data_IF_524518350610
#
_entry.id   IF_524518350610
#
_cell.length_a   1.000
_cell.length_b   1.000
_cell.length_c   1.000
_cell.angle_alpha   90.00
_cell.angle_beta   90.00
_cell.angle_gamma   90.00
#
_symmetry.space_group_name_H-M   'P 1'
#
loop_
_entity.id
_entity.type
_entity.pdbx_description
1 polymer ?
#
# COMPACT_ATOMS: atom_id res chain seq x y z
N UNK A 1 -10.24 -25.40 -3.91
CA UNK A 1 -11.08 -24.10 -3.97
C UNK A 1 -11.39 -24.35 -2.46
N UNK A 2 -10.41 -23.43 -1.15
CA UNK A 2 -10.94 -23.29 -0.40
C UNK A 2 -11.92 -22.39 0.05
N UNK A 3 -12.86 -22.68 0.10
CA UNK A 3 -14.08 -21.31 0.59
C UNK A 3 -13.55 -19.94 1.02
N UNK A 4 -13.57 -18.62 0.59
CA UNK A 4 -13.58 -17.65 1.49
C UNK A 4 -13.86 -17.85 3.09
N UNK A 5 -13.00 -17.21 3.93
CA UNK A 5 -13.15 -17.30 5.54
C UNK A 5 -14.92 -16.87 5.63
N UNK A 6 -15.39 -17.94 6.29
CA UNK A 6 -16.68 -17.14 6.51
C UNK A 6 -16.81 -16.19 7.86
N UNK A 7 -16.94 -15.24 7.56
CA UNK A 7 -17.13 -13.75 8.24
C UNK A 7 -18.41 -13.99 9.07
N UNK A 8 -19.37 -14.86 8.96
CA UNK A 8 -20.25 -15.15 9.72
C UNK A 8 -19.58 -15.32 11.51
N UNK A 9 -18.76 -15.19 11.91
CA UNK A 9 -17.94 -14.96 13.04
C UNK A 9 -17.90 -13.90 13.94
N UNK A 10 -17.23 -13.07 12.65
CA UNK A 10 -17.02 -11.48 13.08
C UNK A 10 -18.36 -10.66 13.31
N UNK A 11 -19.42 -10.75 12.40
CA UNK A 11 -21.06 -10.99 12.56
C UNK A 11 -21.42 -10.87 13.67
N UNK A 12 -21.01 -12.54 14.36
CA UNK A 12 -21.19 -12.48 15.13
C UNK A 12 -20.68 -12.24 16.69
N UNK A 13 -19.68 -12.19 16.28
CA UNK A 13 -18.71 -11.07 17.42
C UNK A 13 -19.23 -9.66 17.89
N UNK A 14 -19.39 -8.84 16.50
CA UNK A 14 -19.91 -7.44 16.60
C UNK A 14 -21.50 -7.80 17.45
N UNK A 15 -22.38 -8.15 17.00
CA UNK A 15 -23.25 -8.77 17.23
C UNK A 15 -23.59 -9.00 18.72
N UNK A 16 -22.59 -9.66 19.46
CA UNK A 16 -23.01 -10.17 20.96
C UNK A 16 -22.17 -8.71 21.64
N UNK A 17 -21.35 -7.88 21.06
CA UNK A 17 -20.99 -6.83 21.39
C UNK A 17 -21.78 -5.77 21.71
N UNK A 18 -22.91 -5.81 20.70
CA UNK A 18 -23.60 -4.89 20.90
C UNK A 18 -24.32 -5.25 21.36
N UNK A 19 -25.12 -6.45 21.72
CA UNK A 19 -26.20 -7.13 22.27
C UNK A 19 -25.51 -6.40 24.18
N UNK A 20 -23.93 -6.82 24.79
CA UNK A 20 -23.70 -6.83 25.65
C UNK A 20 -23.61 -5.08 25.99
N UNK A 21 -22.98 -4.25 25.07
CA UNK A 21 -23.29 -2.52 25.28
C UNK A 21 -24.88 -2.46 25.33
N UNK A 22 -26.01 -2.78 24.83
CA UNK A 22 -27.14 -2.34 25.21
C UNK A 22 -27.86 -3.15 26.32
N UNK A 23 -27.41 -3.82 26.94
CA UNK A 23 -27.86 -4.61 28.34
C UNK A 23 -27.31 -3.50 29.47
N UNK A 24 -26.17 -3.06 28.70
CA UNK A 24 -24.97 -2.40 30.33
C UNK A 24 -25.58 -0.96 30.07
N UNK A 25 -26.15 -0.35 28.90
CA UNK A 25 -26.57 1.23 29.07
C UNK A 25 -27.49 1.44 30.06
N UNK A 26 -28.77 0.98 30.53
CA UNK A 26 -29.49 1.32 31.66
C UNK A 26 -28.49 1.40 32.87
N UNK A 27 -27.69 0.64 33.27
CA UNK A 27 -26.60 0.81 34.12
C UNK A 27 -25.36 1.30 34.15
N UNK A 28 -25.17 1.91 33.10
CA UNK A 28 -24.08 2.53 32.26
C UNK A 28 -23.30 3.91 33.78
N UNK A 29 -24.83 4.46 34.20
CA UNK A 29 -24.60 5.40 35.03
C UNK A 29 -24.07 4.97 36.45
N UNK A 30 -24.71 3.76 36.76
CA UNK A 30 -24.52 2.45 38.06
C UNK A 30 -23.44 2.34 37.76
N UNK A 31 -22.53 1.78 37.19
CA UNK A 31 -21.27 1.10 36.68
C UNK A 31 -20.19 2.05 36.93
N UNK A 32 -20.63 3.12 36.49
CA UNK A 32 -19.31 4.59 36.15
C UNK A 32 -19.57 4.91 37.67
N UNK A 33 -20.49 5.16 38.26
CA UNK A 33 -20.55 5.52 40.08
C UNK A 33 -19.63 4.69 40.70
N UNK A 34 -19.72 3.52 40.88
CA UNK A 34 -19.30 1.95 41.28
C UNK A 34 -17.34 1.93 40.56
N UNK A 35 -17.09 2.22 39.37
CA UNK A 35 -16.10 2.46 39.25
C UNK A 35 -15.17 3.03 39.81
N UNK A 36 -16.02 4.94 39.85
CA UNK A 36 -15.26 5.60 40.10
C UNK A 36 -15.17 5.60 41.56
N UNK A 37 -16.13 5.23 42.58
CA UNK A 37 -15.91 4.52 43.48
C UNK A 37 -14.83 3.84 43.85
N UNK A 38 -14.53 2.20 43.35
CA UNK A 38 -13.12 1.38 43.38
C UNK A 38 -11.95 2.48 42.90
N UNK A 39 -12.08 3.40 42.09
CA UNK A 39 -10.78 4.45 41.50
C UNK A 39 -10.05 5.05 42.79
N UNK A 40 -11.14 5.77 43.67
CA UNK A 40 -11.21 6.70 44.46
C UNK A 40 -10.86 5.65 45.91
N UNK A 41 -10.72 4.18 45.89
CA UNK A 41 -10.15 3.64 46.34
C UNK A 41 -8.75 3.18 46.22
N UNK A 42 -8.48 2.81 44.88
CA UNK A 42 -7.53 2.07 44.17
C UNK A 42 -6.17 3.49 44.28
N UNK A 43 -7.04 4.35 44.07
CA UNK A 43 -5.87 6.06 44.70
C UNK A 43 -5.08 5.98 45.66
N UNK A 44 -5.54 6.04 46.73
CA UNK A 44 -5.09 5.92 47.81
C UNK A 44 -4.59 4.64 48.60
N UNK A 45 -4.91 3.58 47.80
CA UNK A 45 -4.07 1.86 48.03
C UNK A 45 -2.92 2.37 47.44
N UNK A 46 -2.80 2.56 46.39
CA UNK A 46 -1.77 2.59 45.17
C UNK A 46 -0.74 3.78 45.93
N UNK A 47 -1.11 4.86 46.29
CA UNK A 47 -0.57 5.85 47.00
C UNK A 47 0.01 5.72 48.37
N UNK A 48 -0.42 4.65 49.03
CA UNK A 48 -0.04 4.29 50.30
C UNK A 48 0.91 3.02 50.08
N UNK A 49 0.63 1.89 48.93
CA UNK A 49 1.53 0.86 48.69
C UNK A 49 2.97 1.75 48.07
N UNK A 50 2.94 2.87 47.19
CA UNK A 50 4.08 3.82 46.94
C UNK A 50 4.84 4.39 48.18
N UNK A 51 3.87 5.30 48.93
CA UNK A 51 4.69 5.34 50.08
C UNK A 51 5.54 4.57 51.11
N UNK A 52 4.71 2.92 50.88
CA UNK A 52 5.32 2.23 51.88
C UNK A 52 6.91 1.65 51.27
N UNK A 53 6.84 1.23 50.03
CA UNK A 53 7.71 1.08 48.81
C UNK A 53 8.87 1.91 48.73
N UNK A 54 8.31 3.38 48.86
CA UNK A 54 9.54 4.55 48.80
C UNK A 54 9.98 4.44 50.32
N UNK A 55 9.34 4.25 51.21
CA UNK A 55 10.19 4.42 52.29
C UNK A 55 10.84 2.93 52.86
N UNK A 56 10.53 2.40 52.02
CA UNK A 56 11.25 0.57 52.54
C UNK A 56 12.83 0.61 52.80
N UNK A 57 13.55 1.55 52.14
CA UNK A 57 14.79 1.33 51.92
C UNK A 57 15.40 1.47 53.71
N UNK A 58 15.10 2.32 54.73
CA UNK A 58 15.96 3.65 55.80
C UNK A 58 15.11 3.14 56.93
N UNK A 59 16.00 1.97 57.29
CA UNK A 59 16.13 1.10 58.38
C UNK A 59 14.31 1.11 59.13
N UNK A 60 14.40 0.09 59.88
CA UNK A 60 13.66 0.17 61.29
C UNK A 60 12.25 0.71 60.91
N UNK A 61 11.43 0.88 61.73
CA UNK A 61 11.79 0.40 62.79
C UNK A 61 10.76 0.01 64.16
N UNK A 62 9.71 0.40 63.77
CA UNK A 62 8.12 0.39 64.53
C UNK A 62 7.18 0.03 64.52
N UNK A 63 6.90 -1.85 64.66
CA UNK A 63 5.23 -1.95 64.65
C UNK A 63 4.76 -2.63 63.85
N UNK A 64 5.41 -3.59 62.89
CA UNK A 64 4.98 -4.76 62.39
C UNK A 64 3.20 -5.52 63.35
N UNK A 65 3.31 -5.52 64.22
CA UNK A 65 2.56 -5.92 65.08
C UNK A 65 1.49 -4.95 65.82
N UNK A 66 1.98 -3.75 65.24
CA UNK A 66 0.77 -2.66 66.41
C UNK A 66 -0.06 -1.64 65.70
N UNK A 67 -0.95 -2.17 65.18
CA UNK A 67 -2.08 -1.42 63.59
C UNK A 67 -1.89 0.02 64.09
N UNK A 68 -1.00 0.25 63.58
CA UNK A 68 -1.10 1.81 63.35
C UNK A 68 -2.22 2.68 63.44
N UNK A 69 -2.28 3.77 63.97
CA UNK A 69 -3.67 4.78 63.64
C UNK A 69 -4.24 5.40 62.11
N UNK A 70 -3.09 5.67 61.60
CA UNK A 70 -3.42 5.94 60.36
C UNK A 70 -4.24 4.65 59.59
N UNK A 71 -3.80 3.39 59.80
CA UNK A 71 -4.59 2.22 58.71
C UNK A 71 -5.79 2.41 59.45
N UNK A 72 -5.95 2.37 60.54
CA UNK A 72 -7.39 2.90 61.09
C UNK A 72 -8.11 3.77 61.08
N UNK A 73 -7.83 5.05 60.77
CA UNK A 73 -8.38 6.26 60.34
C UNK A 73 -8.61 6.23 58.86
N UNK A 74 -7.78 5.34 57.55
CA UNK A 74 -8.11 5.02 56.59
C UNK A 74 -8.78 4.28 56.40
N UNK A 75 -9.02 3.31 57.27
CA UNK A 75 -10.39 2.24 57.26
C UNK A 75 -11.41 2.60 57.89
N UNK A 76 -11.43 3.66 58.30
CA UNK A 76 -13.05 4.22 58.90
C UNK A 76 -12.96 5.58 58.38
N UNK A 77 -12.25 6.29 57.30
CA UNK A 77 -12.79 7.14 56.08
C UNK A 77 -13.16 6.28 55.30
N UNK A 78 -12.40 5.28 54.33
CA UNK A 78 -13.30 4.52 53.81
C UNK A 78 -14.72 4.03 54.14
N UNK A 79 -14.87 3.34 55.19
CA UNK A 79 -15.93 3.02 55.72
C UNK A 79 -17.29 4.32 55.38
N UNK A 80 -16.71 5.39 56.38
CA UNK A 80 -17.76 6.63 56.09
C UNK A 80 -18.04 7.15 55.25
N UNK A 81 -16.55 6.69 53.86
CA UNK A 81 -17.23 7.60 52.60
C UNK A 81 -18.11 6.32 51.61
N UNK A 82 -17.86 5.26 52.10
CA UNK A 82 -18.85 3.86 51.27
C UNK A 82 -20.00 3.61 51.69
N UNK A 83 -20.56 3.73 53.45
CA UNK A 83 -20.96 3.15 53.80
C UNK A 83 -20.57 1.31 54.08
N UNK A 84 -20.65 0.87 54.77
CA UNK A 84 -19.99 -0.33 55.73
C UNK A 84 -19.66 -1.30 54.37
N UNK A 85 -18.84 -1.83 54.26
CA UNK A 85 -17.96 -2.32 52.68
C UNK A 85 -18.89 -3.90 52.71
N UNK A 86 -20.00 -4.81 53.97
CA UNK A 86 -20.53 -5.22 53.76
C UNK A 86 -22.52 -4.97 53.16
N UNK A 87 -22.32 -3.17 53.20
CA UNK A 87 -23.50 -2.98 52.47
C UNK A 87 -22.84 -3.10 50.86
N UNK A 88 -21.79 -2.19 50.22
CA UNK A 88 -21.61 -2.73 49.22
C UNK A 88 -21.45 -4.13 48.36
N UNK A 89 -20.42 -5.11 49.19
CA UNK A 89 -20.55 -6.38 48.91
C UNK A 89 -22.47 -6.96 49.11
N UNK A 90 -23.04 -6.45 49.79
CA UNK A 90 -24.70 -7.05 49.83
C UNK A 90 -25.33 -6.64 48.41
N UNK A 91 -25.33 -5.35 47.80
CA UNK A 91 -25.40 -4.96 46.92
C UNK A 91 -24.67 -5.41 45.38
N UNK A 92 -23.70 -5.63 45.21
CA UNK A 92 -23.09 -6.46 44.66
C UNK A 92 -23.77 -8.21 43.96
N UNK A 93 -23.56 -8.61 45.43
CA UNK A 93 -24.07 -9.57 45.50
C UNK A 93 -25.33 -9.93 45.29
N UNK A 94 -26.74 -9.26 45.53
CA UNK A 94 -27.73 -8.39 45.25
C UNK A 94 -27.75 -8.85 43.63
N UNK A 95 -27.14 -7.80 42.93
CA UNK A 95 -26.81 -7.53 41.63
C UNK A 95 -26.35 -9.14 41.16
N UNK A 96 -25.57 -9.66 41.68
CA UNK A 96 -25.38 -11.25 41.18
C UNK A 96 -26.23 -12.09 41.22
N UNK A 97 -27.35 -11.94 41.85
CA UNK A 97 -28.30 -13.32 41.81
C UNK A 97 -29.70 -12.27 41.32
N UNK A 98 -29.48 -11.07 40.97
CA UNK A 98 -30.46 -10.60 39.62
C UNK A 98 -30.80 -11.26 38.39
N UNK A 99 -32.25 -11.47 38.19
CA UNK A 99 -31.89 -11.94 36.63
C UNK A 99 -31.63 -11.23 35.57
N UNK A 100 -31.08 -9.89 35.99
CA UNK A 100 -30.79 -8.92 34.84
C UNK A 100 -28.90 -9.19 34.47
N UNK A 101 -28.44 -10.25 35.38
CA UNK A 101 -26.81 -10.32 35.35
C UNK A 101 -27.07 -11.62 34.60
N UNK A 102 -27.71 -12.62 34.70
CA UNK A 102 -27.47 -13.95 34.12
C UNK A 102 -27.42 -13.73 32.07
N UNK A 103 -27.71 -12.73 31.53
CA UNK A 103 -27.47 -12.75 30.44
C UNK A 103 -26.37 -11.80 30.15
N UNK A 104 -25.53 -10.87 31.35
CA UNK A 104 -24.42 -10.15 30.86
C UNK A 104 -23.46 -11.19 30.83
N UNK A 105 -23.66 -12.34 31.70
CA UNK A 105 -22.67 -13.32 32.45
C UNK A 105 -22.46 -14.04 30.81
N UNK A 106 -23.43 -14.83 31.02
CA UNK A 106 -23.58 -15.20 29.37
C UNK A 106 -22.83 -14.85 28.28
N UNK A 107 -23.55 -13.21 27.94
CA UNK A 107 -22.68 -12.46 27.02
C UNK A 107 -21.36 -12.74 26.82
N UNK A 108 -20.85 -12.02 28.27
CA UNK A 108 -19.24 -12.27 28.47
C UNK A 108 -18.78 -13.59 28.45
N UNK A 109 -18.95 -14.79 28.77
CA UNK A 109 -18.58 -15.98 28.47
C UNK A 109 -18.53 -16.65 27.09
N UNK A 110 -19.72 -16.23 26.14
CA UNK A 110 -19.57 -16.21 25.01
C UNK A 110 -18.19 -15.36 24.47
N UNK A 111 -18.05 -14.19 24.64
CA UNK A 111 -17.37 -13.13 24.32
C UNK A 111 -15.97 -13.48 24.36
N UNK A 112 -15.42 -14.30 25.54
CA UNK A 112 -14.15 -14.92 26.38
C UNK A 112 -14.27 -16.29 24.96
N UNK A 113 -15.15 -17.15 25.37
CA UNK A 113 -15.08 -17.69 24.48
C UNK A 113 -14.51 -17.90 22.68
N UNK A 114 -15.51 -16.93 22.64
CA UNK A 114 -14.98 -16.47 20.82
C UNK A 114 -13.54 -15.87 20.57
N UNK A 115 -12.95 -14.90 22.20
CA UNK A 115 -11.69 -14.61 22.21
C UNK A 115 -10.87 -15.64 22.06
N UNK A 116 -10.89 -16.86 23.22
CA UNK A 116 -10.18 -17.95 22.98
C UNK A 116 -10.27 -18.66 21.75
N UNK A 117 -11.12 -18.89 20.81
CA UNK A 117 -11.42 -19.64 19.42
C UNK A 117 -10.31 -18.65 19.01
N UNK A 118 -10.59 -17.29 18.20
CA UNK A 118 -9.82 -16.35 17.97
C UNK A 118 -8.19 -16.50 18.33
N UNK A 119 -7.87 -16.38 19.33
CA UNK A 119 -6.93 -17.02 19.53
C UNK A 119 -5.70 -18.22 19.33
N UNK A 120 -6.63 -19.15 19.52
CA UNK A 120 -6.64 -20.39 18.63
C UNK A 120 -6.08 -20.82 17.09
N UNK A 121 -7.35 -20.08 16.52
CA UNK A 121 -6.96 -19.91 15.12
C UNK A 121 -6.24 -18.59 14.70
N UNK A 122 -5.42 -17.70 15.26
CA UNK A 122 -5.02 -16.42 15.19
C UNK A 122 -3.67 -16.67 14.39
N UNK A 123 -3.28 -17.93 14.20
CA UNK A 123 -1.92 -18.14 13.56
C UNK A 123 -2.31 -19.05 12.62
N UNK A 124 -4.00 -19.34 11.82
CA UNK A 124 -4.65 -19.27 10.77
C UNK A 124 -4.92 -18.18 10.14
N UNK A 125 -5.04 -16.50 10.76
CA UNK A 125 -5.30 -15.40 9.94
C UNK A 125 -3.79 -14.63 10.25
N UNK A 126 -2.78 -15.25 9.07
CA UNK A 126 -1.98 -14.76 8.61
C UNK A 126 -2.48 -13.38 7.92
N UNK A 127 -1.76 -12.08 8.31
CA UNK A 127 -2.12 -10.80 7.53
C UNK A 127 -2.54 -11.28 6.19
N UNK A 128 -2.70 -10.61 5.36
CA UNK A 128 -3.25 -10.91 3.69
C UNK A 128 -1.96 -10.22 3.03
N UNK A 129 -0.75 -9.57 3.87
CA UNK A 129 0.30 -9.77 3.45
C UNK A 129 1.32 -10.64 3.78
N UNK A 130 1.18 -11.00 5.00
CA UNK A 130 2.04 -12.25 4.66
C UNK A 130 1.89 -13.92 4.14
N UNK A 131 0.59 -13.81 3.81
CA UNK A 131 0.14 -14.66 2.97
C UNK A 131 0.36 -14.47 1.60
N UNK A 132 0.35 -13.19 1.05
CA UNK A 132 1.18 -12.97 -0.18
C UNK A 132 2.33 -13.55 0.12
N UNK A 133 3.27 -12.61 0.81
CA UNK A 133 4.18 -12.69 1.38
C UNK A 133 5.28 -14.03 0.87
N UNK A 134 4.37 -15.31 1.89
CA UNK A 134 4.71 -16.55 1.87
C UNK A 134 4.16 -17.30 0.21
N UNK A 135 3.31 -17.05 -0.61
CA UNK A 135 2.75 -17.69 -1.44
C UNK A 135 4.04 -17.25 -2.80
N UNK A 136 3.94 -15.78 -2.76
CA UNK A 136 5.48 -15.24 -3.41
C UNK A 136 6.84 -15.38 -3.16
N UNK A 137 7.07 -16.07 -1.92
CA UNK A 137 8.45 -16.11 -1.47
C UNK A 137 8.56 -18.06 -2.53
N UNK A 138 7.26 -18.58 -2.04
CA UNK A 138 7.16 -20.01 -2.86
C UNK A 138 7.09 -20.41 -4.53
N UNK A 139 6.48 -19.41 -4.95
CA UNK A 139 6.52 -19.65 -6.39
C UNK A 139 7.94 -18.72 -6.82
N UNK A 140 8.93 -17.80 -5.92
CA UNK A 140 10.13 -17.36 -6.47
C UNK A 140 10.83 -18.93 -6.51
N UNK A 141 10.96 -19.45 -5.26
CA UNK A 141 11.74 -20.60 -4.79
C UNK A 141 11.17 -21.64 -6.35
N UNK A 142 10.31 -21.90 -6.60
CA UNK A 142 9.97 -22.51 -7.98
C UNK A 142 10.54 -21.98 -8.97
N UNK A 143 9.70 -20.74 -9.58
CA UNK A 143 10.62 -19.93 -10.63
C UNK A 143 12.21 -20.67 -10.87
N UNK A 144 13.08 -19.81 -9.89
CA UNK A 144 14.74 -19.92 -9.62
C UNK A 144 14.59 -21.34 -9.85
N UNK A 145 14.23 -22.31 -9.11
CA UNK A 145 14.41 -24.40 -9.33
C UNK A 145 14.27 -24.26 -11.20
N UNK A 146 13.53 -23.99 -12.13
CA UNK A 146 13.24 -24.05 -13.04
C UNK A 146 13.80 -23.19 -14.34
N UNK A 147 13.78 -22.48 -13.90
CA UNK A 147 14.84 -21.04 -14.46
C UNK A 147 15.67 -20.04 -13.92
N UNK A 148 16.64 -20.87 -13.89
CA UNK A 148 17.69 -19.91 -12.97
C UNK A 148 18.32 -18.46 -13.24
N UNK A 149 18.24 -18.00 -14.94
CA UNK A 149 18.65 -17.28 -15.47
C UNK A 149 17.75 -16.95 -16.05
N UNK A 150 16.00 -16.86 -16.16
CA UNK A 150 15.10 -15.72 -16.97
C UNK A 150 15.13 -14.85 -16.32
N UNK A 151 15.08 -13.44 -17.17
CA UNK A 151 14.79 -12.44 -16.85
C UNK A 151 13.60 -12.16 -16.77
N UNK A 152 12.46 -12.55 -17.06
CA UNK A 152 11.30 -12.89 -16.36
C UNK A 152 11.35 -13.09 -14.92
N UNK A 153 11.72 -14.50 -14.46
CA UNK A 153 11.84 -14.52 -13.29
C UNK A 153 12.48 -13.18 -12.25
N UNK A 154 13.74 -13.05 -12.94
CA UNK A 154 14.48 -11.77 -12.30
C UNK A 154 13.29 -10.37 -11.86
N UNK A 155 12.35 -10.21 -12.66
CA UNK A 155 12.07 -9.02 -13.28
C UNK A 155 10.43 -9.13 -11.79
N UNK A 156 9.88 -9.83 -12.05
CA UNK A 156 8.82 -10.59 -11.21
C UNK A 156 9.25 -10.68 -9.84
N UNK A 157 10.56 -10.94 -9.63
CA UNK A 157 11.36 -11.28 -8.22
C UNK A 157 11.48 -10.25 -7.77
N UNK A 158 11.97 -9.09 -8.80
CA UNK A 158 12.38 -7.98 -7.89
C UNK A 158 11.25 -6.78 -7.38
N UNK A 159 10.19 -7.09 -7.97
CA UNK A 159 8.89 -6.24 -7.93
C UNK A 159 8.44 -7.22 -6.63
N UNK A 160 8.41 -8.28 -6.08
CA UNK A 160 7.62 -9.39 -5.18
C UNK A 160 8.57 -8.85 -3.80
N UNK A 161 9.93 -8.56 -3.97
CA UNK A 161 11.16 -8.36 -3.01
C UNK A 161 11.30 -7.03 -2.52
N UNK A 162 10.66 -6.21 -3.25
CA UNK A 162 10.38 -4.38 -3.21
C UNK A 162 9.20 -4.82 -2.50
N UNK A 163 8.37 -5.07 -2.87
CA UNK A 163 6.92 -4.93 -1.85
C UNK A 163 6.93 -5.62 -0.42
N UNK A 164 7.13 -6.95 -0.62
CA UNK A 164 7.80 -7.57 0.87
C UNK A 164 9.01 -6.44 1.92
N UNK A 165 9.71 -5.83 0.96
CA UNK A 165 10.78 -5.32 1.81
C UNK A 165 9.95 -3.72 2.69
N UNK A 166 9.00 -3.54 1.62
CA UNK A 166 8.08 -2.54 1.77
C UNK A 166 7.25 -2.90 2.92
N UNK A 167 6.36 -3.97 3.16
CA UNK A 167 5.59 -4.40 4.04
C UNK A 167 6.23 -4.65 5.53
N UNK A 168 7.61 -5.51 5.45
CA UNK A 168 8.42 -4.97 6.47
C UNK A 168 8.91 -3.89 7.14
N UNK A 169 9.03 -3.10 6.55
CA UNK A 169 9.60 -1.63 7.12
C UNK A 169 8.18 -1.34 7.60
N UNK A 170 7.38 -1.59 7.39
CA UNK A 170 5.33 -1.00 7.59
C UNK A 170 5.18 -1.84 8.93
N UNK A 171 5.56 -3.06 9.14
CA UNK A 171 5.33 -3.25 10.03
C UNK A 171 6.21 -3.43 11.12
N UNK A 172 7.35 -3.18 11.23
CA UNK A 172 8.42 -2.72 11.93
C UNK A 172 7.53 -1.28 12.64
N UNK A 173 7.12 -0.44 12.09
CA UNK A 173 7.13 0.78 12.15
C UNK A 173 5.60 0.73 13.30
N UNK A 174 4.62 -0.08 12.90
CA UNK A 174 3.18 -0.66 13.49
C UNK A 174 3.61 -0.57 14.60
N UNK A 175 4.57 -1.63 15.10
CA UNK A 175 4.68 -1.89 16.60
C UNK A 175 5.59 -1.16 17.54
N UNK A 176 5.53 0.50 17.11
CA UNK A 176 6.15 1.73 17.53
C UNK A 176 5.00 2.94 17.50
N UNK A 177 3.91 2.32 16.57
CA UNK A 177 3.01 3.94 16.34
C UNK A 177 1.86 3.39 17.28
N UNK A 178 1.20 4.48 17.42
CA UNK A 178 -0.23 4.00 18.32
C UNK A 178 -1.29 3.95 17.42
N UNK A 179 -2.25 3.09 18.02
CA UNK A 179 -3.25 2.52 17.25
C UNK A 179 -3.95 3.36 15.73
N UNK A 180 -3.56 4.48 16.44
CA UNK A 180 -4.67 5.20 15.27
C UNK A 180 -3.32 5.50 13.76
N UNK A 181 -2.24 5.46 13.97
CA UNK A 181 -1.18 5.97 13.36
C UNK A 181 -0.89 4.64 12.49
N UNK A 182 -0.91 3.14 13.68
CA UNK A 182 -0.81 1.98 13.30
C UNK A 182 -2.18 1.50 11.91
N UNK A 183 -3.23 2.00 12.17
CA UNK A 183 -4.29 1.65 11.29
C UNK A 183 -4.34 2.37 10.32
N UNK A 184 -3.48 3.82 10.01
CA UNK A 184 -3.47 4.36 8.95
C UNK A 184 -2.11 3.39 8.38
N UNK A 185 -0.99 3.22 8.50
CA UNK A 185 -0.19 2.39 7.50
C UNK A 185 -0.47 0.91 7.49
N UNK A 186 -1.31 0.09 8.19
CA UNK A 186 -2.38 -0.81 7.42
C UNK A 186 -3.13 -0.33 6.03
N UNK A 187 -4.01 0.74 6.41
CA UNK A 187 -4.52 0.80 5.14
C UNK A 187 -3.65 1.24 3.69
N UNK A 188 -2.59 1.67 4.01
CA UNK A 188 -1.41 2.09 3.01
C UNK A 188 -0.74 0.75 2.72
N UNK A 189 -0.63 0.12 3.58
CA UNK A 189 -0.49 -1.53 2.64
C UNK A 189 -0.96 -1.93 1.98
N UNK A 190 -2.84 -2.01 2.03
CA UNK A 190 -3.44 -2.40 1.35
C UNK A 190 -3.56 -2.10 -0.32
N UNK A 191 -3.26 -0.61 0.03
CA UNK A 191 -3.56 0.50 -1.04
C UNK A 191 -1.97 -0.05 -2.05
N UNK A 192 -1.42 -0.55 -1.02
CA UNK A 192 -0.03 -0.77 -2.01
C UNK A 192 -0.18 -2.13 -2.54
N UNK A 193 -0.70 -2.83 -1.76
CA UNK A 193 -1.31 -4.46 -2.16
C UNK A 193 -1.74 -4.34 -3.89
N UNK A 194 -2.95 -3.18 -4.05
CA UNK A 194 -3.90 -2.84 -5.27
C UNK A 194 -2.93 -2.18 -6.03
N UNK A 195 -1.37 -1.75 -5.94
CA UNK A 195 -0.35 -1.15 -6.66
C UNK A 195 0.17 -2.73 -7.46
N UNK A 196 0.03 -3.46 -6.32
CA UNK A 196 1.39 -4.49 -7.02
C UNK A 196 0.43 -5.20 -7.77
N UNK A 197 -1.06 -5.72 -7.50
CA UNK A 197 -1.59 -6.58 -8.62
C UNK A 197 -1.75 -5.32 -10.10
N UNK A 198 -2.10 -4.64 -10.03
CA UNK A 198 -1.76 -3.61 -11.04
C UNK A 198 -0.19 -4.05 -12.38
N UNK A 199 0.52 -3.85 -11.72
CA UNK A 199 1.95 -4.52 -12.01
C UNK A 199 1.97 -6.04 -12.39
N UNK A 200 0.90 -6.59 -11.62
CA UNK A 200 1.16 -7.78 -11.85
C UNK A 200 0.67 -8.41 -13.43
N UNK A 201 -0.39 -7.52 -13.49
CA UNK A 201 -1.20 -7.66 -14.81
C UNK A 201 -1.21 -6.71 -15.46
N UNK A 202 -0.10 -6.13 -15.84
CA UNK A 202 0.88 -5.10 -16.73
C UNK A 202 2.01 -6.35 -17.08
N UNK A 203 2.57 -7.09 -16.36
CA UNK A 203 3.31 -7.97 -16.84
C UNK A 203 2.25 -9.33 -17.58
N UNK A 204 1.62 -9.66 -17.17
CA UNK A 204 0.47 -11.06 -17.85
C UNK A 204 -0.02 -10.35 -19.34
N UNK A 205 0.09 -9.07 -19.50
CA UNK A 205 -0.08 -8.47 -20.72
C UNK A 205 1.36 -8.50 -21.12
N UNK A 206 2.17 -8.12 -20.91
CA UNK A 206 3.71 -8.27 -21.85
C UNK A 206 3.54 -9.76 -22.44
N UNK A 207 3.42 -10.49 -20.98
CA UNK A 207 3.62 -11.84 -21.87
C UNK A 207 2.86 -12.86 -22.30
N UNK A 208 1.86 -12.10 -22.32
CA UNK A 208 0.47 -12.36 -23.71
C UNK A 208 0.62 -11.74 -25.11
N UNK A 209 1.31 -10.48 -24.82
CA UNK A 209 1.98 -10.05 -26.53
C UNK A 209 3.06 -10.59 -26.94
N UNK A 210 3.92 -11.08 -26.11
CA UNK A 210 5.31 -11.75 -27.29
C UNK A 210 4.97 -13.17 -27.08
N UNK A 211 4.42 -13.90 -26.31
CA UNK A 211 3.87 -15.51 -26.76
C UNK A 211 2.80 -15.34 -28.35
N UNK A 212 2.08 -14.46 -28.32
CA UNK A 212 1.46 -14.22 -29.81
C UNK A 212 2.90 -14.46 -31.42
N UNK A 213 4.04 -13.74 -31.10
CA UNK A 213 4.88 -14.31 -32.02
C UNK A 213 6.12 -14.93 -32.01
N UNK A 214 6.74 -15.70 -33.27
CA UNK A 214 7.62 -16.21 -33.06
C UNK A 214 9.00 -15.57 -32.62
N UNK A 215 9.33 -14.73 -31.60
CA UNK A 215 10.44 -13.79 -31.23
C UNK A 215 11.56 -14.57 -31.08
N UNK A 216 12.19 -14.00 -32.25
CA UNK A 216 14.12 -14.84 -32.47
C UNK A 216 14.56 -13.94 -31.26
N UNK A 217 15.19 -14.79 -30.23
CA UNK A 217 15.82 -14.72 -29.24
C UNK A 217 16.83 -13.69 -29.44
N UNK A 218 16.49 -12.07 -29.09
CA UNK A 218 18.09 -11.56 -29.18
C UNK A 218 18.75 -12.06 -27.80
N UNK A 219 20.22 -11.98 -28.01
CA UNK A 219 21.05 -11.89 -26.80
C UNK A 219 20.59 -11.38 -25.49
N UNK A 220 20.11 -12.15 -25.10
CA UNK A 220 20.24 -11.32 -23.41
C UNK A 220 21.12 -9.93 -22.76
N UNK A 221 20.65 -9.11 -22.64
CA UNK A 221 21.31 -8.36 -22.20
C UNK A 221 21.56 -8.28 -20.39
N UNK A 222 22.39 -9.16 -20.33
CA UNK A 222 22.90 -9.64 -19.19
C UNK A 222 23.42 -9.10 -17.86
N UNK A 223 23.24 -7.69 -18.02
CA UNK A 223 23.80 -6.46 -17.34
C UNK A 223 22.91 -5.43 -16.81
N UNK A 224 21.63 -5.47 -17.06
CA UNK A 224 20.86 -4.60 -16.69
C UNK A 224 20.47 -4.97 -15.58
N UNK A 225 20.50 -4.31 -14.19
CA UNK A 225 20.00 -4.38 -13.01
C UNK A 225 18.68 -3.75 -13.15
N UNK A 226 17.69 -4.52 -12.74
CA UNK A 226 16.14 -4.12 -13.18
C UNK A 226 15.92 -3.51 -11.51
N UNK A 227 15.85 -1.83 -11.69
CA UNK A 227 15.02 -1.04 -10.88
C UNK A 227 13.80 -1.20 -10.83
N UNK A 228 13.61 -1.20 -9.35
CA UNK A 228 12.34 -1.34 -8.75
C UNK A 228 12.24 -0.20 -8.03
N UNK A 229 11.19 1.05 -8.02
CA UNK A 229 11.52 2.03 -6.97
C UNK A 229 10.33 2.41 -6.47
N UNK A 230 9.05 1.95 -6.71
CA UNK A 230 7.73 2.34 -6.35
C UNK A 230 7.35 2.52 -4.85
N UNK A 231 7.27 1.58 -4.42
CA UNK A 231 7.03 1.64 -3.13
C UNK A 231 8.50 2.06 -2.02
N UNK A 232 9.49 2.46 -2.24
CA UNK A 232 10.10 3.48 -1.75
C UNK A 232 9.64 4.40 -1.58
N UNK A 233 9.37 5.19 -3.01
CA UNK A 233 8.45 6.34 -2.71
C UNK A 233 7.14 6.62 -2.36
N UNK A 234 6.40 5.80 -2.14
CA UNK A 234 5.07 5.65 -1.00
C UNK A 234 5.13 6.60 0.05
N UNK A 235 6.57 5.91 0.51
CA UNK A 235 6.46 6.48 2.22
C UNK A 235 7.10 7.77 2.23
N UNK A 236 7.81 8.38 1.19
CA UNK A 236 7.99 9.52 1.09
C UNK A 236 6.99 10.47 0.68
N UNK A 237 5.98 9.90 -0.16
CA UNK A 237 5.41 11.07 -0.60
C UNK A 237 3.89 11.02 0.46
N UNK A 238 4.22 9.49 1.36
CA UNK A 238 2.61 9.48 2.26
C UNK A 238 3.19 9.82 3.33
N UNK A 239 4.17 10.48 3.74
CA UNK A 239 4.70 10.39 5.02
C UNK A 239 3.79 11.30 6.18
N UNK A 240 3.18 12.43 5.97
CA UNK A 240 2.39 13.09 6.09
C UNK A 240 1.04 12.36 6.55
N UNK A 241 0.67 11.47 5.97
CA UNK A 241 -0.65 10.72 6.46
C UNK A 241 -0.09 10.28 8.38
N UNK A 242 0.59 9.79 8.25
CA UNK A 242 1.05 9.47 9.57
C UNK A 242 1.29 10.27 10.95
N UNK A 243 1.10 11.40 10.14
CA UNK A 243 0.83 12.80 11.46
C UNK A 243 -0.35 12.45 12.01
N UNK A 244 -0.15 12.81 13.32
CA UNK A 244 -1.34 12.56 14.41
C UNK A 244 -2.16 13.84 14.01
N UNK A 245 -1.78 14.73 13.34
CA UNK A 245 -2.72 16.04 13.03
C UNK A 245 -3.31 15.33 11.72
N UNK A 246 -3.00 14.86 10.84
CA UNK A 246 -3.83 14.41 9.69
C UNK A 246 -5.30 13.95 9.79
N UNK A 247 -6.32 14.62 9.18
CA UNK A 247 -7.80 14.25 9.50
C UNK A 247 -8.48 14.02 7.77
N UNK A 248 -7.39 13.72 6.84
CA UNK A 248 -7.82 13.44 5.67
C UNK A 248 -8.79 11.88 5.44
N UNK A 249 -9.21 11.78 4.16
CA UNK A 249 -9.48 10.21 3.94
C UNK A 249 -7.75 9.94 3.04
N UNK A 250 -7.42 8.71 3.73
CA UNK A 250 -6.33 8.03 3.14
C UNK A 250 -6.48 7.06 2.17
N UNK A 251 -7.04 6.99 1.74
CA UNK A 251 -7.57 6.53 0.19
C UNK A 251 -7.39 7.50 -0.61
N UNK A 252 -7.82 8.48 -0.96
CA UNK A 252 -7.49 10.27 -1.66
C UNK A 252 -6.52 10.78 -1.72
N UNK A 253 -5.76 10.45 -0.16
CA UNK A 253 -4.41 11.11 -0.25
C UNK A 253 -3.60 9.61 -0.82
N UNK A 254 -3.27 8.53 -0.60
CA UNK A 254 -2.90 7.29 -1.78
C UNK A 254 -2.86 8.01 -3.07
N UNK A 255 -4.54 7.97 -3.51
CA UNK A 255 -4.63 8.06 -4.61
C UNK A 255 -4.37 9.29 -5.61
N UNK A 256 -3.85 10.39 -4.56
CA UNK A 256 -3.27 11.64 -4.87
C UNK A 256 -2.44 11.54 -5.28
N UNK A 257 -1.16 10.41 -4.71
CA UNK A 257 -0.08 10.48 -4.28
C UNK A 257 0.93 9.98 -5.96
N UNK A 258 1.78 10.86 -6.19
CA UNK A 258 2.65 10.61 -7.49
C UNK A 258 3.16 9.35 -7.70
N UNK A 259 3.31 8.52 -7.07
CA UNK A 259 3.72 6.74 -7.03
C UNK A 259 2.35 6.27 -7.62
N UNK A 260 1.75 6.06 -7.18
CA UNK A 260 0.12 5.82 -7.32
C UNK A 260 -0.26 6.03 -8.93
N UNK A 261 -0.24 7.64 -9.08
CA UNK A 261 -1.13 8.07 -10.05
C UNK A 261 0.07 7.49 -11.19
N UNK A 262 1.51 7.69 -11.08
CA UNK A 262 1.92 7.07 -12.04
C UNK A 262 2.06 5.76 -12.29
N UNK A 263 1.65 4.83 -11.56
CA UNK A 263 1.89 3.56 -11.78
C UNK A 263 0.91 2.72 -12.32
N UNK A 264 -0.94 3.31 -11.69
CA UNK A 264 -2.04 3.09 -12.55
C UNK A 264 -1.69 3.81 -13.92
N UNK A 265 -1.28 5.12 -14.19
CA UNK A 265 -1.45 5.24 -15.63
C UNK A 265 -0.13 4.32 -16.48
N UNK A 266 1.18 4.09 -15.71
CA UNK A 266 2.00 3.34 -16.72
C UNK A 266 0.99 1.96 -17.12
N UNK A 267 0.19 1.22 -16.06
CA UNK A 267 -0.75 0.54 -16.21
C UNK A 267 -1.61 0.86 -17.27
N UNK A 268 -2.66 1.73 -17.16
CA UNK A 268 -3.25 2.31 -18.14
C UNK A 268 -3.01 1.76 -19.72
N UNK A 269 -1.56 2.59 -19.47
CA UNK A 269 -0.82 2.40 -21.05
C UNK A 269 -0.67 1.21 -21.61
N UNK A 270 -0.05 0.34 -20.65
CA UNK A 270 0.24 -1.32 -21.48
C UNK A 270 -1.19 -1.74 -21.85
N UNK A 271 -2.21 -1.24 -20.78
CA UNK A 271 -3.54 -2.39 -21.11
C UNK A 271 -4.15 -1.53 -22.30
N UNK A 272 -3.72 -0.55 -22.57
CA UNK A 272 -4.85 0.04 -23.91
C UNK A 272 -3.85 -0.37 -25.23
N UNK A 273 -3.09 -0.17 -25.18
CA UNK A 273 -1.82 -1.13 -26.13
C UNK A 273 -2.81 -2.21 -26.49
N UNK A 274 -2.78 -3.42 -25.35
CA UNK A 274 -3.33 -4.46 -25.69
C UNK A 274 -4.76 -4.72 -25.81
N UNK A 275 -5.11 -3.49 -25.62
CA UNK A 275 -6.95 -2.97 -26.31
C UNK A 275 -6.81 -2.76 -27.54
N UNK A 276 -5.90 -2.54 -28.44
CA UNK A 276 -5.63 -1.69 -29.70
C UNK A 276 -5.30 -3.00 -30.37
N UNK A 277 -4.65 -3.67 -30.07
CA UNK A 277 -4.45 -5.11 -30.78
C UNK A 277 -4.87 -6.08 -30.78
N UNK A 278 -6.19 -5.99 -29.47
CA UNK A 278 -6.80 -6.71 -29.65
C UNK A 278 -7.93 -6.91 -30.45
N UNK A 279 -8.77 -5.33 -30.40
CA UNK A 279 -9.70 -4.50 -31.24
C UNK A 279 -9.18 -5.15 -33.01
N UNK A 280 -7.72 -4.83 -33.62
CA UNK A 280 -7.08 -4.92 -34.37
C UNK A 280 -7.67 -6.41 -34.96
N UNK A 281 -7.16 -7.52 -34.30
CA UNK A 281 -7.17 -8.65 -34.43
C UNK A 281 -8.99 -9.43 -34.42
N UNK A 282 -9.97 -8.81 -33.65
CA UNK A 282 -10.95 -8.90 -34.39
C UNK A 282 -11.71 -8.68 -34.86
N UNK A 283 -10.94 -7.16 -35.94
CA UNK A 283 -11.45 -7.30 -37.31
C UNK A 283 -11.00 -7.51 -38.53
N UNK A 284 -9.76 -8.71 -37.69
CA UNK A 284 -9.08 -9.19 -38.78
C UNK A 284 -8.33 -8.74 -39.45
N UNK A 285 -7.36 -7.52 -38.97
CA UNK A 285 -6.70 -6.74 -39.06
C UNK A 285 -5.12 -7.14 -38.11
N UNK A 286 -3.95 -7.10 -38.97
CA UNK A 286 -2.44 -7.06 -38.25
C UNK A 286 -2.40 -5.82 -36.89
N UNK A 287 -1.85 -6.53 -35.90
CA UNK A 287 -1.72 -5.49 -34.93
C UNK A 287 -0.80 -4.76 -34.92
N UNK A 288 -1.05 -3.47 -34.05
CA UNK A 288 -0.61 -1.97 -34.20
C UNK A 288 0.99 -2.08 -33.72
N UNK A 289 1.13 -3.11 -32.29
CA UNK A 289 1.95 -2.95 -31.43
C UNK A 289 2.34 -3.92 -31.80
N UNK A 290 3.26 -4.06 -32.57
CA UNK A 290 3.94 -5.42 -32.41
C UNK A 290 4.91 -5.83 -31.09
N UNK A 291 5.07 -6.65 -30.39
CA UNK A 291 5.87 -7.26 -29.57
C UNK A 291 7.33 -7.39 -30.49
N UNK A 292 8.31 -7.14 -28.96
CA UNK A 292 9.90 -6.69 -29.20
C UNK A 292 10.22 -7.85 -28.40
N UNK A 293 11.43 -8.24 -28.28
CA UNK A 293 12.16 -8.99 -27.37
C UNK A 293 12.23 -7.61 -25.72
N UNK A 294 11.70 -6.59 -25.94
CA UNK A 294 11.53 -5.88 -25.08
C UNK A 294 10.28 -5.70 -24.27
N UNK A 295 9.09 -5.86 -25.13
CA UNK A 295 7.86 -5.72 -24.65
C UNK A 295 7.22 -5.77 -23.21
N UNK A 296 7.96 -6.92 -22.84
CA UNK A 296 7.42 -8.08 -22.11
C UNK A 296 8.12 -6.91 -20.24
N UNK A 297 9.53 -6.57 -20.66
CA UNK A 297 10.11 -5.68 -20.03
C UNK A 297 9.57 -4.19 -19.87
N UNK A 298 8.95 -3.30 -20.96
CA UNK A 298 8.58 -2.26 -20.99
C UNK A 298 7.17 -2.55 -20.27
N UNK A 299 6.42 -3.77 -20.12
CA UNK A 299 5.53 -3.66 -19.54
C UNK A 299 5.54 -3.67 -18.09
N UNK A 300 6.38 -4.39 -17.48
CA UNK A 300 6.86 -4.53 -15.96
C UNK A 300 7.88 -2.94 -15.68
N UNK A 301 8.51 -2.45 -16.30
CA UNK A 301 8.65 -1.39 -15.94
C UNK A 301 8.13 -0.11 -15.50
N UNK A 302 7.41 0.30 -16.79
CA UNK A 302 6.94 1.48 -17.14
C UNK A 302 5.88 1.88 -15.67
N UNK A 303 4.89 0.49 -15.14
CA UNK A 303 3.78 0.79 -13.62
C UNK A 303 4.69 0.58 -12.48
N UNK A 304 6.20 0.06 -12.64
CA UNK A 304 6.80 -0.43 -11.50
C UNK A 304 7.72 0.90 -11.19
N UNK A 305 8.26 2.15 -12.11
CA UNK A 305 9.46 2.37 -11.28
C UNK A 305 8.96 4.42 -11.63
N UNK A 306 9.27 4.60 -10.21
CA UNK A 306 9.07 6.06 -10.17
C UNK A 306 10.54 6.79 -10.76
N UNK A 307 10.58 7.58 -11.48
CA UNK A 307 11.87 8.63 -11.87
C UNK A 307 12.75 9.53 -10.72
N UNK A 308 13.44 8.73 -10.36
CA UNK A 308 14.03 9.99 -8.95
C UNK A 308 15.34 10.96 -9.48
N UNK A 309 15.72 10.33 -10.58
CA UNK A 309 17.00 10.60 -11.29
C UNK A 309 16.97 10.71 -12.58
N UNK A 310 17.84 11.44 -13.67
CA UNK A 310 18.11 11.57 -15.14
C UNK A 310 17.98 9.95 -15.76
N UNK A 311 18.88 9.21 -15.15
CA UNK A 311 19.51 7.78 -15.52
C UNK A 311 17.98 7.14 -15.12
N UNK A 312 17.01 7.14 -14.32
CA UNK A 312 15.80 6.49 -13.76
C UNK A 312 14.70 6.99 -14.60
N UNK A 313 15.00 8.20 -15.57
CA UNK A 313 14.05 9.05 -15.98
C UNK A 313 14.21 8.51 -17.83
N UNK A 314 15.31 8.31 -18.08
CA UNK A 314 15.99 7.60 -19.31
C UNK A 314 15.63 6.61 -19.44
N UNK A 315 15.69 5.64 -18.88
CA UNK A 315 15.59 4.20 -18.62
C UNK A 315 13.62 3.85 -19.00
N UNK A 316 13.04 4.44 -18.04
CA UNK A 316 11.66 4.68 -18.92
C UNK A 316 11.08 4.88 -20.08
N UNK A 317 12.45 6.23 -20.80
CA UNK A 317 11.92 6.62 -21.85
C UNK A 317 12.15 5.43 -23.21
N UNK A 318 13.42 5.08 -22.76
CA UNK A 318 13.82 3.79 -23.54
C UNK A 318 12.70 2.80 -23.53
N UNK A 319 12.01 2.22 -22.44
CA UNK A 319 10.87 1.30 -22.44
C UNK A 319 9.02 1.77 -23.01
N UNK A 320 9.41 3.02 -23.01
CA UNK A 320 8.47 3.71 -23.97
C UNK A 320 8.53 4.08 -24.92
N UNK A 321 9.86 4.06 -25.58
CA UNK A 321 9.93 4.30 -27.22
C UNK A 321 10.03 2.90 -28.02
N UNK A 322 10.47 1.92 -26.99
CA UNK A 322 10.23 0.51 -27.84
C UNK A 322 8.99 -0.14 -27.90
N UNK A 323 8.46 0.37 -26.52
CA UNK A 323 7.04 -0.24 -26.83
C UNK A 323 5.65 0.23 -27.73
N UNK A 324 6.37 1.51 -27.66
CA UNK A 324 5.13 2.51 -28.20
C UNK A 324 5.92 2.94 -30.04
N UNK A 325 6.78 2.92 -29.87
CA UNK A 325 7.25 3.95 -31.50
C UNK A 325 8.15 2.64 -32.29
N UNK A 326 8.85 1.80 -31.60
CA UNK A 326 9.74 0.64 -32.51
C UNK A 326 8.66 -0.35 -32.31
N UNK A 327 7.71 -0.55 -31.00
CA UNK A 327 6.36 -1.28 -31.03
C UNK A 327 5.21 -1.16 -32.07
N UNK A 328 5.39 0.09 -32.74
CA UNK A 328 4.27 0.40 -34.10
C UNK A 328 4.70 0.38 -35.52
N UNK A 329 6.05 -0.12 -35.54
CA UNK A 329 6.71 0.16 -36.53
C UNK A 329 6.99 1.12 -37.17
N UNK A 330 7.81 1.95 -35.74
CA UNK A 330 8.13 3.74 -36.18
C UNK A 330 7.16 4.74 -36.29
N UNK A 331 6.05 4.78 -35.81
CA UNK A 331 4.47 5.36 -36.31
C UNK A 331 3.49 4.75 -37.47
N UNK A 332 4.56 4.13 -38.28
CA UNK A 332 3.97 3.67 -39.45
C UNK A 332 2.39 3.07 -39.89
N UNK A 333 2.70 2.13 -38.56
CA UNK A 333 1.10 1.58 -37.98
C UNK A 333 0.27 2.79 -37.83
N UNK A 334 0.29 3.41 -36.69
CA UNK A 334 -0.45 4.46 -36.66
C UNK A 334 -0.88 5.70 -37.16
N UNK A 335 -0.39 6.02 -38.12
CA UNK A 335 -0.48 7.60 -39.16
C UNK A 335 -1.87 7.08 -39.58
N UNK A 336 -2.18 5.75 -40.39
CA UNK A 336 -3.45 5.38 -41.61
C UNK A 336 -4.47 5.68 -40.42
N UNK A 337 -4.66 5.27 -38.74
CA UNK A 337 -5.57 4.98 -37.80
C UNK A 337 -5.81 6.77 -37.64
N UNK A 338 -5.24 7.40 -37.25
CA UNK A 338 -5.10 8.81 -36.46
C UNK A 338 -4.45 9.73 -36.82
N UNK A 339 -5.01 10.44 -37.27
CA UNK A 339 -4.15 11.85 -37.51
C UNK A 339 -2.81 12.38 -36.46
N UNK A 340 -1.99 12.52 -37.59
CA UNK A 340 -0.30 12.88 -36.72
C UNK A 340 -0.09 14.26 -35.82
N UNK A 341 -1.41 14.68 -35.94
CA UNK A 341 -1.29 16.00 -34.66
C UNK A 341 -1.25 14.89 -33.65
N UNK A 342 -2.03 14.02 -32.74
CA UNK A 342 -2.66 13.20 -31.93
C UNK A 342 -1.40 12.33 -31.49
N UNK A 343 -0.11 12.38 -33.02
CA UNK A 343 0.68 11.31 -32.44
C UNK A 343 1.97 12.47 -32.09
N UNK A 344 1.44 13.62 -31.23
CA UNK A 344 2.75 14.42 -30.82
C UNK A 344 3.18 13.53 -29.73
N UNK A 345 2.61 12.97 -28.76
CA UNK A 345 2.86 12.41 -27.52
C UNK A 345 4.24 11.02 -27.69
N UNK A 346 4.06 10.68 -28.81
CA UNK A 346 5.10 9.50 -29.24
C UNK A 346 6.08 10.20 -29.79
N UNK A 347 6.50 10.67 -30.73
CA UNK A 347 7.45 12.22 -30.71
C UNK A 347 7.89 12.91 -29.93
N UNK A 348 7.33 13.37 -29.07
CA UNK A 348 8.53 13.58 -27.43
C UNK A 348 8.83 12.15 -27.48
N UNK A 349 8.49 11.33 -26.80
CA UNK A 349 9.03 10.19 -26.76
C UNK A 349 10.43 9.92 -27.26
N UNK A 350 10.51 10.20 -28.59
CA UNK A 350 11.33 10.24 -29.71
C UNK A 350 12.45 11.10 -29.60
N UNK A 351 11.97 12.25 -29.04
CA UNK A 351 12.98 13.44 -28.84
C UNK A 351 13.85 13.32 -27.18
N UNK A 352 13.04 13.02 -26.34
CA UNK A 352 13.50 12.50 -24.63
C UNK A 352 14.49 11.43 -25.00
N UNK A 353 14.84 10.36 -25.99
CA UNK A 353 15.17 9.29 -26.13
C UNK A 353 16.73 9.59 -26.72
N UNK A 354 16.67 10.77 -27.66
CA UNK A 354 17.53 11.45 -28.27
C UNK A 354 18.50 12.20 -27.19
N UNK A 355 18.05 12.19 -26.14
CA UNK A 355 18.69 12.85 -25.49
C UNK A 355 19.48 12.31 -24.60
N UNK A 356 18.62 10.84 -24.09
CA UNK A 356 19.44 9.95 -23.06
C UNK A 356 20.39 8.98 -23.88
N UNK A 357 21.04 9.49 -24.89
CA UNK A 357 21.70 8.36 -25.79
C UNK A 357 23.57 8.90 -26.40
N UNK A 358 22.83 9.95 -26.13
CA UNK A 358 24.23 11.01 -26.06
C UNK A 358 24.48 11.43 -27.77
N UNK A 359 23.26 10.88 -28.54
CA UNK A 359 23.09 11.04 -29.97
C UNK A 359 22.71 12.36 -30.23
N UNK A 360 22.52 13.35 -29.37
CA UNK A 360 22.43 14.89 -29.35
C UNK A 360 23.70 15.43 -29.92
N UNK A 361 24.86 14.75 -30.04
CA UNK A 361 26.47 15.41 -30.36
C UNK A 361 26.82 14.96 -31.77
N UNK A 362 25.60 14.15 -32.62
CA UNK A 362 26.10 14.01 -33.74
C UNK A 362 25.71 14.27 -34.91
N UNK A 363 25.99 15.00 -35.69
CA UNK A 363 25.59 15.45 -37.25
C UNK A 363 26.39 17.55 -36.98
N UNK A 364 25.69 17.82 -38.19
CA UNK A 364 26.25 19.11 -38.27
C UNK A 364 25.84 20.11 -36.87
N UNK A 365 26.61 21.25 -36.86
CA UNK A 365 26.44 22.37 -35.80
C UNK A 365 24.51 22.42 -35.49
N UNK A 366 24.27 22.78 -36.93
CA UNK A 366 22.77 23.14 -36.84
C UNK A 366 21.83 22.10 -36.26
N UNK A 367 22.31 20.75 -36.80
CA UNK A 367 21.41 19.81 -36.70
C UNK A 367 21.45 19.42 -35.19
N UNK A 368 22.83 19.89 -34.56
CA UNK A 368 22.82 19.56 -33.22
C UNK A 368 22.11 20.49 -32.60
N UNK A 369 22.07 21.96 -32.48
CA UNK A 369 21.36 22.64 -32.15
C UNK A 369 19.74 22.42 -32.13
N UNK A 370 19.11 21.99 -33.55
CA UNK A 370 18.09 21.96 -33.36
C UNK A 370 17.51 20.48 -32.59
N UNK A 371 18.32 20.08 -32.31
CA UNK A 371 17.68 18.58 -31.33
C UNK A 371 17.83 18.89 -30.00
N UNK A 372 18.78 19.79 -29.78
CA UNK A 372 18.67 20.33 -28.42
C UNK A 372 17.95 21.37 -27.95
N UNK A 373 17.10 22.31 -29.10
CA UNK A 373 15.74 23.09 -29.17
C UNK A 373 15.02 22.35 -28.75
N UNK A 374 14.71 21.30 -30.07
CA UNK A 374 13.09 20.22 -29.56
C UNK A 374 13.41 19.66 -28.25
N UNK A 375 14.79 19.32 -27.73
CA UNK A 375 14.68 18.77 -26.31
C UNK A 375 14.31 19.47 -25.40
N UNK A 376 14.77 21.01 -25.38
CA UNK A 376 14.56 21.92 -23.96
C UNK A 376 13.01 22.10 -24.34
N UNK A 377 12.21 22.17 -25.80
CA UNK A 377 10.75 22.17 -25.87
C UNK A 377 9.82 21.26 -25.63
N UNK A 378 10.41 20.24 -25.40
CA UNK A 378 9.42 18.75 -24.91
C UNK A 378 9.85 19.09 -23.46
N UNK A 379 11.20 19.38 -22.89
CA UNK A 379 11.00 19.10 -21.13
C UNK A 379 9.96 20.70 -20.77
N UNK A 380 9.78 21.97 -22.04
CA UNK A 380 9.09 23.54 -21.40
C UNK A 380 7.57 22.75 -21.80
N UNK A 381 7.67 22.19 -22.37
CA UNK A 381 5.93 21.33 -22.59
C UNK A 381 5.58 20.59 -21.21
N UNK A 382 6.53 19.83 -20.59
CA UNK A 382 5.81 18.60 -19.80
C UNK A 382 6.15 19.40 -18.35
N UNK A 383 6.94 20.40 -18.33
CA UNK A 383 7.57 20.56 -16.67
C UNK A 383 7.75 22.10 -16.50
N UNK A 384 7.17 22.69 -17.55
CA UNK A 384 7.40 24.51 -18.14
C UNK A 384 9.09 24.74 -17.56
N UNK A 385 9.60 23.93 -17.88
CA UNK A 385 11.42 24.33 -17.36
C UNK A 385 12.09 23.66 -18.66
N UNK A 386 13.46 24.01 -19.16
CA UNK A 386 14.21 23.62 -20.19
C UNK A 386 14.93 22.76 -20.37
N UNK A 387 15.19 22.50 -18.76
CA UNK A 387 15.55 20.80 -18.39
C UNK A 387 15.34 20.61 -16.93
N UNK A 388 15.22 19.14 -16.35
CA UNK A 388 15.03 19.05 -14.81
C UNK A 388 16.00 18.97 -14.40
N UNK A 389 15.65 19.62 -12.81
CA UNK A 389 16.97 19.84 -12.34
C UNK A 389 17.16 18.82 -11.16
N UNK A 390 15.85 19.04 -10.35
CA UNK A 390 15.23 18.21 -9.38
C UNK A 390 14.75 17.08 -9.30
N UNK A 391 14.73 15.91 -8.45
CA UNK A 391 14.05 14.87 -8.49
C UNK A 391 12.74 15.35 -8.35
N UNK A 392 11.82 16.14 -8.16
CA UNK A 392 10.36 16.40 -8.20
C UNK A 392 10.30 16.45 -9.59
N UNK A 393 10.86 17.67 -10.41
CA UNK A 393 11.16 17.69 -11.98
C UNK A 393 10.98 16.68 -12.71
N UNK A 394 12.22 15.48 -12.47
CA UNK A 394 11.67 14.08 -13.45
C UNK A 394 10.25 13.25 -13.11
N UNK A 395 10.29 13.12 -11.85
CA UNK A 395 8.66 12.99 -11.36
C UNK A 395 7.47 13.55 -12.15
N UNK A 396 7.62 14.72 -12.36
CA UNK A 396 6.45 15.86 -12.98
C UNK A 396 6.60 15.52 -14.46
N UNK A 397 8.26 15.09 -15.37
CA UNK A 397 8.29 15.04 -16.60
C UNK A 397 7.30 13.78 -17.27
N UNK A 398 7.44 12.57 -15.92
CA UNK A 398 6.91 11.40 -16.04
C UNK A 398 5.61 11.16 -15.94
N UNK A 399 5.06 12.14 -15.22
CA UNK A 399 3.86 12.23 -14.93
C UNK A 399 3.24 12.73 -15.93
N UNK A 400 3.46 13.66 -16.73
CA UNK A 400 2.80 14.33 -17.75
C UNK A 400 3.07 13.51 -18.94
N UNK A 401 4.48 13.30 -19.32
CA UNK A 401 4.18 11.89 -20.76
C UNK A 401 3.40 11.10 -20.25
N UNK A 402 3.20 10.43 -19.57
CA UNK A 402 2.44 9.21 -19.02
C UNK A 402 0.90 9.53 -19.39
N UNK A 403 0.40 10.90 -18.93
CA UNK A 403 -0.77 11.33 -18.81
C UNK A 403 -1.23 11.48 -20.38
N UNK A 404 -0.03 12.23 -21.33
CA UNK A 404 -0.40 12.59 -22.44
C UNK A 404 -0.32 11.47 -23.96
N UNK A 405 0.40 10.33 -23.43
CA UNK A 405 0.38 8.42 -23.94
C UNK A 405 -0.73 8.11 -23.64
N UNK A 406 -1.16 8.24 -22.21
CA UNK A 406 -2.55 7.53 -22.24
C UNK A 406 -3.81 7.98 -23.04
N UNK A 407 -4.04 9.40 -23.24
CA UNK A 407 -5.06 10.31 -24.19
C UNK A 407 -4.66 9.79 -25.26
N UNK A 408 -3.37 9.98 -25.90
CA UNK A 408 -2.89 9.74 -27.12
C UNK A 408 -3.70 7.86 -27.57
N UNK A 409 -3.44 7.02 -26.78
CA UNK A 409 -3.79 5.71 -26.78
C UNK A 409 -5.52 5.26 -26.77
N UNK A 410 -5.73 6.32 -26.21
CA UNK A 410 -7.37 6.06 -25.67
C UNK A 410 -8.07 7.03 -27.08
N UNK A 411 -7.39 7.65 -27.56
CA UNK A 411 -7.72 8.48 -28.90
C UNK A 411 -8.02 7.55 -29.81
N UNK A 412 -6.58 6.85 -29.91
CA UNK A 412 -6.73 5.78 -31.16
C UNK A 412 -7.71 4.63 -31.36
N UNK A 413 -8.01 4.17 -29.72
CA UNK A 413 -8.88 3.32 -29.71
C UNK A 413 -10.38 3.52 -29.72
N UNK A 414 -10.67 5.19 -29.92
CA UNK A 414 -12.29 5.54 -30.27
C UNK A 414 -11.78 5.48 -31.83
N UNK A 415 -10.90 6.13 -32.59
CA UNK A 415 -10.82 5.91 -33.92
C UNK A 415 -11.27 4.59 -34.50
N UNK A 416 -10.37 3.69 -33.98
CA UNK A 416 -10.90 2.30 -34.79
C UNK A 416 -11.92 2.00 -34.39
N UNK A 417 -12.62 1.90 -33.09
CA UNK A 417 -13.69 1.39 -32.64
C UNK A 417 -15.08 2.42 -33.81
N UNK A 418 -14.45 3.49 -33.77
CA UNK A 418 -16.19 4.40 -34.89
C UNK A 418 -15.81 4.27 -36.20
N UNK A 419 -14.82 3.58 -37.23
CA UNK A 419 -14.72 3.52 -38.25
C UNK A 419 -14.82 1.39 -38.61
N UNK A 420 -15.54 1.29 -37.82
CA UNK A 420 -16.17 -0.32 -37.76
C UNK A 420 -17.93 0.34 -37.46
#
# INVERSE_FOLDING_TARGET
>A
MVSPPDDTWFRKFFAEQRRIDKLLNPYSETIMRHQRILDSINIPALEYQRSILEQASIRDYLSIAGISNDYLTLQQEIQNSLGSISAITKEIEFLKHSSVFDPIITAQENLYRFQDQFSQTKDLFELPSARIESVLAAAEAISRMFHPQDFYSDFTLSSVMEYQSFLERQYRYIQHDNDMIAGRRMQINDLAGGLFEIINASLDIGATLEGQEEVQSEDAIYDEKVQVGLYGQINQHLGFVYSGRYSGEIETSFNDSLPARISCLGYAITEQIYKINSICENNGQDHVFKPTSRTMRACGTIPSLVARSEIDFYYIIDHLFFLLYEGSGTANRLIPIINESFLAPLWKVKHLRLSARHDIDHGSIKEVEKKRSKISDTYISLIAKPLPIRQSDWQKAQLQIYIEIDLMLQKIIHEITSNN
#
